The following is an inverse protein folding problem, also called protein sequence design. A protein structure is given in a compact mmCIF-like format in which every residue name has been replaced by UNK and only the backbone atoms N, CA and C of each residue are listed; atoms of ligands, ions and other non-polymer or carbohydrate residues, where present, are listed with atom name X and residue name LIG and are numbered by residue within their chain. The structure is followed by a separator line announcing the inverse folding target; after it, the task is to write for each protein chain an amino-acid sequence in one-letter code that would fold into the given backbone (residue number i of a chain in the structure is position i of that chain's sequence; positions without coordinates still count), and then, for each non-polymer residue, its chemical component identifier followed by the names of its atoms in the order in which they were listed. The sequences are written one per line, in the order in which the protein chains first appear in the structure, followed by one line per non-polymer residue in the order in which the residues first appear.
data_IF_160015168256
#
_entry.id   IF_160015168256
#
_cell.length_a   1.000
_cell.length_b   1.000
_cell.length_c   1.000
_cell.angle_alpha   90.00
_cell.angle_beta   90.00
_cell.angle_gamma   90.00
#
_symmetry.space_group_name_H-M   'P 1'
#
loop_
_entity.id
_entity.type
_entity.pdbx_description
1 polymer ?
#
# COMPACT_ATOMS: atom_id res chain seq x y z
N UNK A 1 1.12 29.64 7.91
CA UNK A 1 -0.57 29.19 6.71
C UNK A 1 0.38 28.66 5.53
N UNK A 2 0.38 27.65 5.21
CA UNK A 2 0.88 27.10 3.52
C UNK A 2 0.08 28.12 2.52
N UNK A 3 0.82 28.43 1.28
CA UNK A 3 -0.02 28.86 0.56
C UNK A 3 -0.69 27.84 -0.69
N UNK A 4 -0.79 28.23 -2.17
CA UNK A 4 -1.52 27.20 -2.93
C UNK A 4 -0.47 26.20 -3.23
N UNK A 5 0.38 27.02 -3.41
CA UNK A 5 2.30 26.53 -4.63
C UNK A 5 2.24 25.34 -3.16
N UNK A 6 2.24 25.74 -1.67
CA UNK A 6 3.15 24.86 -0.86
C UNK A 6 2.03 23.06 -0.76
N UNK A 7 1.04 23.93 -1.14
CA UNK A 7 -0.09 22.92 -1.10
C UNK A 7 0.02 21.56 -2.22
N UNK A 8 0.12 22.32 -2.66
CA UNK A 8 0.32 21.88 -4.65
C UNK A 8 1.61 20.51 -4.44
N UNK A 9 2.66 21.13 -4.10
CA UNK A 9 4.09 20.34 -3.91
C UNK A 9 3.61 19.65 -3.21
N UNK A 10 3.03 19.41 -2.01
CA UNK A 10 2.48 18.67 -0.82
C UNK A 10 1.94 17.60 -1.77
N UNK A 11 0.93 17.95 -2.48
CA UNK A 11 0.33 16.65 -3.49
C UNK A 11 1.07 15.58 -4.39
N UNK A 12 2.46 16.82 -4.83
CA UNK A 12 2.64 16.04 -6.01
C UNK A 12 4.07 15.33 -5.25
N UNK A 13 4.24 15.79 -4.51
CA UNK A 13 5.76 14.65 -3.52
C UNK A 13 4.77 13.27 -3.08
N UNK A 14 3.29 13.15 -2.84
CA UNK A 14 2.23 11.81 -2.11
C UNK A 14 2.51 11.61 -3.35
N UNK A 15 2.07 11.85 -4.43
CA UNK A 15 2.34 11.02 -6.20
C UNK A 15 3.58 10.33 -6.38
N UNK A 16 4.62 11.26 -5.99
CA UNK A 16 6.12 11.01 -5.82
C UNK A 16 5.91 9.41 -5.18
N UNK A 17 6.19 9.45 -3.57
CA UNK A 17 5.98 8.42 -3.02
C UNK A 17 4.87 7.46 -3.49
N UNK A 18 3.42 7.52 -4.08
CA UNK A 18 2.79 6.24 -4.75
C UNK A 18 3.41 5.66 -5.98
N UNK A 19 4.24 6.53 -6.62
CA UNK A 19 4.62 5.93 -7.54
C UNK A 19 6.02 4.84 -7.42
N UNK A 20 6.65 5.03 -6.55
CA UNK A 20 7.59 4.61 -5.82
C UNK A 20 7.01 3.27 -5.03
N UNK A 21 6.11 3.02 -4.29
CA UNK A 21 5.03 2.56 -3.90
C UNK A 21 5.13 1.46 -5.04
N UNK A 22 4.58 1.51 -5.85
CA UNK A 22 3.63 1.05 -7.50
C UNK A 22 5.39 0.08 -7.86
N UNK A 23 6.16 0.61 -8.24
CA UNK A 23 7.80 0.17 -8.30
C UNK A 23 8.43 -0.91 -7.23
N UNK A 24 8.17 -0.31 -6.33
CA UNK A 24 8.92 -1.74 -5.33
C UNK A 24 7.70 -2.77 -5.30
N UNK A 25 6.49 -2.27 -5.18
CA UNK A 25 5.27 -3.73 -5.54
C UNK A 25 5.68 -4.39 -6.70
N UNK A 26 6.19 -3.79 -8.05
CA UNK A 26 6.28 -4.74 -9.05
C UNK A 26 7.43 -5.30 -8.94
N UNK A 27 8.57 -4.81 -8.12
CA UNK A 27 9.99 -5.64 -7.96
C UNK A 27 9.49 -6.52 -6.97
N UNK A 28 8.68 -6.61 -6.70
CA UNK A 28 8.66 -7.61 -4.90
C UNK A 28 9.51 -7.09 -3.91
N UNK A 29 9.82 -5.72 -3.75
CA UNK A 29 10.43 -5.40 -2.35
C UNK A 29 9.58 -5.00 -1.41
N UNK A 30 9.27 -6.03 -0.72
CA UNK A 30 8.50 -5.89 0.59
C UNK A 30 8.60 -4.95 1.87
N UNK A 31 9.82 -4.66 1.87
CA UNK A 31 10.78 -4.13 2.63
C UNK A 31 10.45 -2.82 2.39
N UNK A 32 10.90 -2.12 0.70
CA UNK A 32 11.04 -0.95 0.18
C UNK A 32 9.62 -0.40 0.80
N UNK A 33 8.54 -1.02 0.29
CA UNK A 33 7.12 -0.61 0.11
C UNK A 33 6.65 -0.70 1.52
N UNK A 34 7.25 -1.27 2.37
CA UNK A 34 6.37 -0.72 3.45
C UNK A 34 7.21 0.48 3.66
N UNK A 35 8.54 0.61 4.07
CA UNK A 35 8.88 2.16 4.45
C UNK A 35 8.65 3.22 3.57
N UNK A 36 8.25 3.12 2.42
CA UNK A 36 7.37 4.07 1.40
C UNK A 36 6.05 4.09 2.28
N UNK A 37 5.23 3.13 2.32
CA UNK A 37 3.95 3.58 2.94
C UNK A 37 4.03 4.56 4.46
N UNK A 38 4.77 4.15 4.91
CA UNK A 38 5.34 4.82 6.52
C UNK A 38 5.06 6.45 5.99
N UNK A 39 6.15 6.34 4.96
CA UNK A 39 6.37 7.94 4.75
C UNK A 39 5.41 8.10 3.72
N UNK A 40 4.27 8.21 2.96
CA UNK A 40 2.94 8.30 2.66
C UNK A 40 2.48 8.77 3.80
N UNK A 41 2.06 7.93 4.66
CA UNK A 41 0.69 8.11 5.56
C UNK A 41 1.78 9.41 6.59
N UNK A 42 2.69 9.76 6.78
CA UNK A 42 3.16 11.03 7.42
C UNK A 42 2.96 11.95 6.70
N UNK A 43 2.88 12.15 5.03
CA UNK A 43 2.48 13.41 4.38
C UNK A 43 0.97 13.68 4.24
N UNK A 44 0.64 12.62 3.89
CA UNK A 44 -0.93 12.45 4.26
C UNK A 44 -1.47 12.93 5.49
N UNK A 45 -0.96 12.59 6.84
CA UNK A 45 -0.93 13.30 8.03
C UNK A 45 -0.75 14.82 8.39
N UNK A 46 0.40 15.55 7.39
CA UNK A 46 0.66 16.75 7.20
C UNK A 46 -0.60 17.19 6.31
N UNK A 47 -1.13 16.86 5.11
CA UNK A 47 -2.05 17.37 4.77
C UNK A 47 -3.22 18.02 5.55
N UNK A 48 -3.83 16.84 5.71
CA UNK A 48 -4.87 16.53 6.89
C UNK A 48 -4.90 17.71 8.05
N UNK A 49 -3.38 17.75 8.40
CA UNK A 49 -3.32 18.59 9.39
C UNK A 49 -3.20 20.38 9.08
N UNK A 50 -2.91 20.54 7.83
CA UNK A 50 -2.45 21.74 7.21
C UNK A 50 -3.42 22.38 6.22
N UNK A 51 -4.50 21.81 5.78
CA UNK A 51 -5.89 21.79 5.21
C UNK A 51 -6.53 22.81 5.86
N UNK A 52 -6.10 23.77 6.18
CA UNK A 52 -6.62 25.31 6.33
C UNK A 52 -6.97 25.57 4.78
N UNK A 53 -8.74 25.83 4.48
CA UNK A 53 -8.88 26.36 3.45
C UNK A 53 -8.43 27.42 2.70
N UNK A 54 -7.49 27.02 1.92
CA UNK A 54 -6.80 27.86 0.67
C UNK A 54 -7.63 27.74 -0.50
N UNK A 55 -7.97 29.25 -1.05
CA UNK A 55 -8.60 29.40 -1.45
C UNK A 55 -7.93 29.16 -3.17
N UNK A 56 -7.30 27.86 -3.08
CA UNK A 56 -6.69 27.54 -4.88
C UNK A 56 -7.28 28.16 -6.06
N UNK A 57 -6.70 28.63 -6.22
CA UNK A 57 -7.50 29.32 -7.76
C UNK A 57 -8.12 27.74 -8.84
N UNK A 58 -8.71 28.40 -9.60
CA UNK A 58 -9.37 27.25 -10.72
C UNK A 58 -7.83 26.72 -11.59
N UNK A 59 -7.01 27.17 -12.07
CA UNK A 59 -5.62 25.77 -12.56
C UNK A 59 -5.32 24.82 -11.47
N UNK A 60 -4.87 25.42 -10.36
CA UNK A 60 -4.64 24.77 -9.28
C UNK A 60 -5.48 23.59 -8.74
N UNK A 61 -6.64 24.02 -8.55
CA UNK A 61 -7.58 23.14 -8.46
C UNK A 61 -7.45 22.08 -9.41
N UNK A 62 -7.62 22.41 -10.61
CA UNK A 62 -7.71 21.17 -11.68
C UNK A 62 -6.65 20.04 -11.13
N UNK A 63 -4.86 20.67 -11.68
CA UNK A 63 -4.37 20.12 -10.99
C UNK A 63 -3.66 19.63 -9.56
N UNK A 64 -4.22 19.64 -8.80
CA UNK A 64 -4.93 19.09 -7.68
C UNK A 64 -5.96 17.77 -7.94
N UNK A 65 -6.74 18.06 -8.74
CA UNK A 65 -7.73 16.70 -8.89
C UNK A 65 -6.77 15.85 -9.79
N UNK A 66 -5.98 16.45 -11.29
CA UNK A 66 -5.33 15.61 -11.53
C UNK A 66 -3.88 14.34 -10.91
N UNK A 67 -3.50 15.14 -9.73
CA UNK A 67 -2.09 14.50 -8.83
C UNK A 67 -3.40 13.40 -8.23
N UNK A 68 -4.19 13.58 -7.65
CA UNK A 68 -5.53 12.98 -6.72
C UNK A 68 -5.71 11.51 -7.67
N UNK A 69 -6.05 12.08 -8.98
CA UNK A 69 -6.23 10.80 -10.19
C UNK A 69 -5.08 9.82 -9.94
N UNK A 70 -3.91 10.35 -10.36
CA UNK A 70 -2.76 9.27 -10.97
C UNK A 70 -2.84 8.55 -8.93
N UNK A 71 -2.57 9.59 -8.09
CA UNK A 71 -2.53 8.52 -6.84
C UNK A 71 -3.25 7.91 -6.89
N UNK A 72 -4.39 7.85 -7.33
CA UNK A 72 -5.68 6.53 -6.72
C UNK A 72 -5.44 5.72 -7.49
N UNK A 73 -4.75 6.01 -9.09
CA UNK A 73 -4.46 4.50 -9.98
C UNK A 73 -4.06 4.07 -9.56
N UNK A 74 -2.58 4.69 -9.19
CA UNK A 74 -0.98 3.97 -8.68
C UNK A 74 -1.52 2.91 -7.29
N UNK A 75 -2.38 3.23 -6.33
CA UNK A 75 -2.80 2.79 -5.65
C UNK A 75 -3.77 1.55 -6.03
N UNK A 76 -4.41 1.36 -6.77
CA UNK A 76 -5.07 0.39 -7.19
C UNK A 76 -4.51 -0.53 -7.95
N UNK A 77 -3.12 0.11 -8.56
CA UNK A 77 -1.99 -1.04 -9.17
C UNK A 77 -1.33 -1.76 -8.02
N UNK A 78 -1.15 -1.05 -7.10
CA UNK A 78 -0.30 -1.26 -5.84
C UNK A 78 -1.42 -2.58 -4.99
N UNK A 79 -2.78 -2.73 -5.52
CA UNK A 79 -3.66 -3.67 -4.95
C UNK A 79 -3.93 -5.00 -5.32
N UNK A 80 -3.59 -4.46 -6.48
CA UNK A 80 -3.70 -5.93 -8.08
C UNK A 80 -2.52 -6.25 -7.31
N UNK A 81 -1.52 -5.63 -7.10
CA UNK A 81 -0.28 -6.59 -7.20
C UNK A 81 -0.11 -7.57 -5.81
N UNK A 82 -0.12 -6.79 -4.53
CA UNK A 82 -0.65 -7.23 -3.14
C UNK A 82 -1.78 -8.34 -2.71
N UNK A 83 -2.61 -7.82 -3.32
CA UNK A 83 -3.96 -9.14 -3.13
C UNK A 83 -3.99 -10.17 -3.24
N UNK A 84 -3.58 -10.12 -4.70
CA UNK A 84 -2.91 -12.13 -5.26
C UNK A 84 -1.76 -12.85 -4.23
N UNK A 85 -0.85 -12.20 -3.69
CA UNK A 85 0.07 -12.78 -3.21
C UNK A 85 -0.04 -12.72 -1.85
N UNK A 86 -1.05 -12.27 -1.13
CA UNK A 86 -1.72 -12.09 0.30
C UNK A 86 -2.65 -13.55 0.06
N UNK A 87 -3.38 -13.96 -0.76
CA UNK A 87 -4.49 -15.25 -1.06
C UNK A 87 -3.65 -16.04 -0.69
N UNK A 88 -2.41 -16.15 -1.61
CA UNK A 88 -1.64 -16.96 -1.94
C UNK A 88 -0.76 -17.50 -1.05
N UNK A 89 0.12 -16.56 -0.04
CA UNK A 89 0.39 -16.38 1.07
C UNK A 89 -0.50 -17.19 2.56
N UNK A 90 -1.77 -16.81 2.40
CA UNK A 90 -2.57 -17.34 3.12
C UNK A 90 -2.81 -19.24 2.92
N UNK A 91 -3.12 -19.38 1.77
CA UNK A 91 -3.10 -20.86 1.29
C UNK A 91 -1.83 -21.43 1.31
N UNK A 92 -0.90 -21.18 1.59
CA UNK A 92 0.31 -21.57 1.25
C UNK A 92 0.61 -22.07 3.35
N UNK A 93 0.41 -20.60 4.06
CA UNK A 93 0.02 -20.96 5.57
C UNK A 93 -0.92 -22.12 6.12
N UNK A 94 -2.41 -21.87 5.22
CA UNK A 94 -3.36 -22.78 5.71
C UNK A 94 -3.40 -24.13 5.18
N UNK A 95 -2.10 -24.72 3.83
CA UNK A 95 -1.71 -25.75 3.46
C UNK A 95 -0.61 -26.51 3.99
N UNK A 96 0.16 -25.54 4.77
CA UNK A 96 1.23 -26.36 5.77
C UNK A 96 0.41 -26.30 7.21
N UNK A 97 -0.61 -25.73 7.66
CA UNK A 97 -1.46 -26.34 8.84
C UNK A 97 -2.09 -27.53 9.01
N UNK A 98 -2.80 -27.76 7.65
CA UNK A 98 -3.27 -28.79 7.45
C UNK A 98 -2.70 -30.19 7.29
N UNK A 99 -1.63 -30.09 6.85
CA UNK A 99 -0.32 -31.14 6.76
C UNK A 99 -0.12 -31.44 7.73
N UNK A 100 -0.01 -30.89 8.93
CA UNK A 100 0.55 -30.62 10.19
C UNK A 100 -0.28 -31.67 10.71
N UNK A 101 -1.75 -31.13 10.52
CA UNK A 101 -2.99 -32.73 11.50
C UNK A 101 -3.21 -33.37 10.65
N UNK A 102 -2.98 -34.10 9.45
CA UNK A 102 -3.03 -35.02 8.81
C UNK A 102 -1.92 -36.56 9.14
N UNK A 103 -0.49 -35.13 9.26
CA UNK A 103 0.35 -36.36 9.30
C UNK A 103 0.55 -37.17 11.09
N UNK A 104 -0.05 -35.74 11.93
CA UNK A 104 -0.48 -36.66 13.28
C UNK A 104 -1.57 -37.30 14.00
N UNK A 105 -2.82 -37.57 12.89
CA UNK A 105 -3.58 -38.43 12.62
C UNK A 105 -3.24 -39.54 12.00
N UNK A 106 -2.27 -39.87 11.18
CA UNK A 106 -2.04 -41.35 10.33
C UNK A 106 -0.80 -41.99 10.66
N UNK A 107 0.07 -40.65 11.82
CA UNK A 107 1.34 -41.35 12.81
C UNK A 107 0.86 -41.89 14.03
N UNK A 108 -0.28 -42.53 14.27
CA UNK A 108 -0.06 -42.74 15.28
C UNK A 108 -1.14 -44.25 15.23
N UNK A 109 -1.11 -44.60 14.50
CA UNK A 109 -1.72 -46.13 13.94
C UNK A 109 -0.92 -47.37 14.31
N UNK A 110 0.17 -47.02 14.34
CA UNK A 110 1.51 -48.40 14.06
C UNK A 110 2.22 -48.36 15.39
N UNK A 111 1.75 -49.44 16.07
CA UNK A 111 2.43 -50.69 16.89
C UNK A 111 1.19 -50.79 18.16
N UNK A 112 0.89 -52.16 17.77
CA UNK A 112 0.17 -53.37 18.42
C UNK A 112 0.77 -54.58 18.62
N UNK A 113 2.24 -54.80 18.62
CA UNK A 113 2.38 -56.25 19.23
C UNK A 113 3.63 -56.14 21.08
#
# INVERSE_FOLDING_TARGET
MMNEQEIICLYENVATITDQMLAAARSGDWEELTALEQRCAAQVSMLKSGETPVALSGAERERKVEIIKKILADDREIRNITEPWMAKLSMLINSTGTERKLNHAYGAGGRSN
#
